data_IF_927420808324
#
_entry.id   IF_927420808324
#
_cell.length_a   1.000
_cell.length_b   1.000
_cell.length_c   1.000
_cell.angle_alpha   90.00
_cell.angle_beta   90.00
_cell.angle_gamma   90.00
#
_symmetry.space_group_name_H-M   'P 1'
#
loop_
_entity.id
_entity.type
_entity.pdbx_description
1 polymer ?
#
# COMPACT_ATOMS: atom_id res chain seq x y z
N UNK A 1 -25.69 5.78 25.38
CA UNK A 1 -24.07 5.73 25.32
C UNK A 1 -23.41 4.49 24.67
N UNK A 2 -23.76 3.36 24.87
CA UNK A 2 -23.57 2.06 24.66
C UNK A 2 -23.02 1.91 22.85
N UNK A 3 -24.02 2.26 22.18
CA UNK A 3 -23.67 1.62 20.55
C UNK A 3 -22.46 2.90 19.61
N UNK A 4 -22.14 3.89 20.51
CA UNK A 4 -21.04 4.56 20.36
C UNK A 4 -19.82 4.06 20.75
N UNK A 5 -19.68 3.21 21.94
CA UNK A 5 -19.01 3.26 22.60
C UNK A 5 -18.53 1.72 21.85
N UNK A 6 -19.29 0.73 21.33
CA UNK A 6 -19.00 -0.47 20.82
C UNK A 6 -18.67 0.11 19.28
N UNK A 7 -19.08 0.61 18.86
CA UNK A 7 -18.85 1.17 17.11
C UNK A 7 -17.52 1.55 17.59
N UNK A 8 -16.68 2.58 18.16
CA UNK A 8 -15.36 3.17 18.39
C UNK A 8 -14.34 1.75 19.20
N UNK A 9 -15.02 1.07 19.81
CA UNK A 9 -14.09 -0.16 19.95
C UNK A 9 -13.91 -1.04 18.94
N UNK A 10 -14.81 -1.50 18.25
CA UNK A 10 -14.91 -2.21 17.04
C UNK A 10 -13.97 -1.69 15.81
N UNK A 11 -14.09 -0.19 15.85
CA UNK A 11 -12.98 0.17 14.88
C UNK A 11 -11.63 0.34 14.93
N UNK A 12 -11.65 0.70 16.77
CA UNK A 12 -9.87 0.39 17.26
C UNK A 12 -9.44 -0.61 16.80
N UNK A 13 -9.91 -1.27 17.46
CA UNK A 13 -9.86 -3.51 17.68
C UNK A 13 -9.38 -3.83 15.82
N UNK A 14 -10.24 -3.38 15.32
CA UNK A 14 -10.12 -4.08 13.35
C UNK A 14 -8.54 -2.99 13.05
N UNK A 15 -8.53 -1.90 13.61
CA UNK A 15 -7.44 -0.89 12.20
C UNK A 15 -6.25 -1.55 13.07
N UNK A 16 -6.11 -1.65 14.76
CA UNK A 16 -5.24 -1.88 15.09
C UNK A 16 -4.91 -3.62 15.04
N UNK A 17 -5.80 -4.60 14.54
CA UNK A 17 -4.85 -5.58 14.32
C UNK A 17 -4.88 -5.84 12.77
N UNK A 18 -5.15 -5.46 11.93
CA UNK A 18 -4.45 -4.51 10.83
C UNK A 18 -3.36 -4.32 10.60
N UNK A 19 -2.91 -2.98 11.35
CA UNK A 19 -1.62 -2.44 11.81
C UNK A 19 -0.53 -3.35 12.48
N UNK A 20 -0.93 -4.15 12.92
CA UNK A 20 -0.13 -5.35 13.76
C UNK A 20 0.47 -6.48 12.97
N UNK A 21 -0.46 -7.02 11.84
CA UNK A 21 -0.29 -7.82 10.84
C UNK A 21 0.73 -7.11 9.96
N UNK A 22 0.44 -5.94 9.67
CA UNK A 22 1.22 -5.04 8.50
C UNK A 22 2.73 -4.94 8.83
N UNK A 23 3.27 -4.71 10.00
CA UNK A 23 4.16 -4.19 10.75
C UNK A 23 4.77 -5.84 11.20
N UNK A 24 4.35 -6.99 11.80
CA UNK A 24 4.69 -7.96 11.74
C UNK A 24 5.33 -8.58 10.43
N UNK A 25 4.27 -8.94 9.45
CA UNK A 25 4.88 -9.41 7.47
C UNK A 25 6.15 -8.33 7.53
N UNK A 26 5.65 -7.42 7.63
CA UNK A 26 6.79 -6.22 6.97
C UNK A 26 8.34 -6.83 7.62
N UNK A 27 8.37 -6.78 9.20
CA UNK A 27 9.67 -7.02 9.80
C UNK A 27 9.82 -8.32 9.42
N UNK A 28 8.72 -9.45 9.93
CA UNK A 28 9.55 -10.63 8.93
C UNK A 28 10.27 -10.70 7.42
N UNK A 29 9.25 -10.51 6.41
CA UNK A 29 9.81 -10.17 5.28
C UNK A 29 11.28 -9.34 5.40
N UNK A 30 11.41 -8.47 5.64
CA UNK A 30 12.50 -7.51 5.94
C UNK A 30 13.56 -8.45 6.61
N UNK A 31 13.50 -9.01 7.58
CA UNK A 31 14.59 -10.02 7.95
C UNK A 31 14.87 -11.59 6.73
N UNK A 32 14.05 -11.96 6.76
CA UNK A 32 14.45 -13.08 5.60
C UNK A 32 14.77 -12.61 4.17
N UNK A 33 14.49 -11.45 3.55
CA UNK A 33 14.96 -10.82 2.25
C UNK A 33 16.44 -10.47 2.40
N UNK A 34 16.72 -9.40 3.92
CA UNK A 34 17.88 -8.43 3.82
C UNK A 34 19.14 -9.02 4.97
N UNK A 35 18.19 -9.94 6.04
CA UNK A 35 19.25 -10.13 7.05
C UNK A 35 19.77 -11.17 6.99
N UNK A 36 18.96 -12.38 7.01
CA UNK A 36 18.94 -13.51 6.54
C UNK A 36 19.91 -14.61 5.70
N UNK A 37 19.71 -13.79 4.57
CA UNK A 37 20.88 -13.91 3.45
C UNK A 37 22.42 -13.77 3.68
N UNK A 38 22.83 -12.24 4.71
CA UNK A 38 23.53 -12.48 4.71
C UNK A 38 24.63 -12.81 6.01
N UNK A 39 23.86 -13.03 6.90
CA UNK A 39 23.96 -13.42 8.17
C UNK A 39 23.72 -14.61 8.93
N UNK A 40 24.25 -15.77 9.43
CA UNK A 40 23.84 -16.71 10.28
C UNK A 40 23.44 -16.59 11.72
N UNK A 41 22.21 -16.19 12.21
CA UNK A 41 22.16 -15.78 13.47
C UNK A 41 21.10 -16.83 14.08
N UNK A 42 21.46 -16.85 15.00
CA UNK A 42 20.57 -17.92 16.13
C UNK A 42 19.28 -17.57 16.63
N UNK A 43 18.75 -18.58 16.49
CA UNK A 43 16.87 -17.72 16.49
C UNK A 43 16.80 -17.12 17.67
N UNK A 44 16.95 -17.15 18.45
CA UNK A 44 16.99 -15.86 19.93
C UNK A 44 17.37 -14.34 19.17
N UNK A 45 18.31 -14.43 18.62
CA UNK A 45 18.55 -12.70 18.01
C UNK A 45 17.88 -12.74 17.04
N UNK A 46 17.13 -13.64 15.99
CA UNK A 46 16.58 -13.27 15.26
C UNK A 46 15.53 -12.63 15.47
N UNK A 47 14.99 -13.43 16.38
CA UNK A 47 13.32 -12.86 16.90
C UNK A 47 13.67 -11.51 17.77
N UNK A 48 14.60 -10.97 18.19
CA UNK A 48 15.02 -9.25 18.80
C UNK A 48 15.28 -8.84 17.68
N UNK A 49 15.74 -8.90 17.02
CA UNK A 49 15.90 -8.45 15.53
C UNK A 49 14.90 -8.01 14.98
N UNK A 50 13.82 -8.92 14.55
CA UNK A 50 12.41 -9.00 14.28
C UNK A 50 11.27 -8.07 15.22
N UNK A 51 11.47 -8.13 16.26
CA UNK A 51 10.97 -6.97 17.51
C UNK A 51 11.33 -5.71 16.82
N UNK A 52 12.88 -5.77 16.79
CA UNK A 52 13.17 -4.34 16.62
C UNK A 52 12.79 -3.88 15.29
N UNK A 53 12.77 -3.91 14.28
CA UNK A 53 12.47 -3.88 13.11
C UNK A 53 10.94 -3.43 13.01
N UNK A 54 9.80 -4.25 13.94
CA UNK A 54 8.49 -3.98 13.96
C UNK A 54 8.52 -2.82 14.60
N UNK A 55 9.17 -2.51 15.74
CA UNK A 55 8.98 -1.16 16.73
C UNK A 55 9.82 -0.13 15.97
N UNK A 56 10.52 -0.20 15.00
CA UNK A 56 11.28 0.55 14.03
C UNK A 56 9.83 1.10 13.14
N UNK A 57 9.53 0.27 12.21
CA UNK A 57 8.43 0.30 11.36
C UNK A 57 7.73 0.87 11.64
N UNK A 58 6.74 0.31 12.99
CA UNK A 58 5.50 1.19 14.01
C UNK A 58 6.24 2.63 13.88
N UNK A 59 6.87 3.22 14.28
CA UNK A 59 7.78 4.06 14.63
C UNK A 59 7.56 5.08 13.50
N UNK A 60 7.98 4.56 12.18
CA UNK A 60 7.87 5.42 10.91
C UNK A 60 6.55 5.57 10.38
N UNK A 61 5.57 4.53 10.48
CA UNK A 61 4.11 4.31 10.28
C UNK A 61 3.59 5.46 11.15
N UNK A 62 3.88 5.96 12.26
CA UNK A 62 2.90 6.35 13.42
C UNK A 62 3.13 8.03 13.27
N UNK A 63 4.81 8.18 12.80
CA UNK A 63 5.58 9.68 12.42
C UNK A 63 4.68 10.19 10.89
N UNK A 64 4.65 9.05 9.62
CA UNK A 64 3.41 9.45 8.56
C UNK A 64 2.12 9.83 9.12
N UNK A 65 1.55 8.93 9.82
CA UNK A 65 0.04 9.57 10.00
C UNK A 65 0.14 10.74 10.79
N UNK A 66 1.10 11.13 11.71
CA UNK A 66 0.85 12.49 12.06
C UNK A 66 1.16 14.08 10.71
N UNK A 67 1.67 13.10 9.70
CA UNK A 67 2.05 13.91 8.50
C UNK A 67 0.82 14.07 7.21
N UNK A 68 0.57 13.31 7.64
CA UNK A 68 -0.58 13.10 6.71
C UNK A 68 -1.90 14.40 6.49
N UNK A 69 -2.37 14.51 7.80
CA UNK A 69 -2.99 15.67 7.52
C UNK A 69 -2.36 17.00 7.03
N UNK A 70 -1.27 17.45 6.24
CA UNK A 70 -0.87 18.16 6.19
C UNK A 70 -0.60 18.12 4.48
N UNK A 71 -0.45 17.08 4.24
CA UNK A 71 -0.42 16.23 2.63
C UNK A 71 -1.26 16.43 1.82
N UNK A 72 -2.19 16.95 2.25
CA UNK A 72 -3.16 17.40 1.04
C UNK A 72 -3.33 16.58 -0.13
N UNK A 73 -3.07 17.09 -1.51
CA UNK A 73 -3.62 16.24 -2.42
C UNK A 73 -2.64 15.27 -2.60
N UNK A 74 -1.57 15.42 -2.30
CA UNK A 74 -0.20 14.44 -2.19
C UNK A 74 -1.20 12.53 -1.87
N UNK A 75 -1.32 12.91 -0.84
CA UNK A 75 -2.31 11.47 0.04
C UNK A 75 -3.25 10.64 -0.94
N UNK A 76 -3.95 11.31 -1.79
CA UNK A 76 -4.79 10.60 -2.47
C UNK A 76 -3.87 10.72 -3.88
N UNK A 77 -2.71 11.18 -4.30
CA UNK A 77 -1.48 10.26 -5.13
C UNK A 77 -1.07 8.93 -4.77
N UNK A 78 -0.84 9.32 -3.04
CA UNK A 78 0.27 7.68 -2.64
C UNK A 78 -0.84 6.92 -2.74
N UNK A 79 -2.22 7.16 -2.40
CA UNK A 79 -3.33 6.03 -2.32
C UNK A 79 -3.71 5.29 -3.59
N UNK A 80 -3.58 6.26 -4.55
CA UNK A 80 -3.71 5.75 -6.12
C UNK A 80 -2.47 5.12 -6.78
N UNK A 81 -1.21 5.46 -6.19
CA UNK A 81 -0.09 4.78 -6.37
C UNK A 81 0.16 3.61 -5.54
N UNK A 82 -0.43 3.02 -4.64
CA UNK A 82 -0.61 2.02 -3.48
C UNK A 82 -1.49 1.13 -4.49
N UNK A 83 -2.86 1.49 -4.66
CA UNK A 83 -3.74 0.36 -5.73
C UNK A 83 -3.57 -0.13 -6.74
N UNK A 84 -2.23 0.96 -7.51
CA UNK A 84 -2.33 0.63 -8.55
C UNK A 84 -1.29 -0.75 -8.69
N UNK A 85 -0.19 -0.28 -7.67
CA UNK A 85 1.11 -1.07 -7.21
C UNK A 85 0.69 -2.44 -7.10
N UNK A 86 -0.32 -2.39 -6.23
CA UNK A 86 -0.54 -3.47 -5.30
C UNK A 86 -1.52 -4.26 -6.68
N UNK A 87 -2.24 -4.14 -7.13
CA UNK A 87 -2.31 -5.26 -8.60
C UNK A 87 -2.24 -6.09 -9.12
N UNK A 88 -0.68 -5.66 -9.91
CA UNK A 88 0.20 -6.46 -10.08
C UNK A 88 0.75 -7.98 -9.92
N UNK A 89 0.80 -7.48 -7.98
CA UNK A 89 1.39 -8.55 -7.01
C UNK A 89 -0.33 -9.75 -6.87
N UNK A 90 -1.05 -9.11 -6.55
CA UNK A 90 -2.41 -9.54 -6.49
C UNK A 90 -2.91 -10.28 -8.12
N UNK A 91 -2.39 -10.46 -8.90
CA UNK A 91 -2.73 -11.18 -10.45
C UNK A 91 -1.64 -12.36 -10.28
N UNK A 92 0.05 -11.60 -9.77
CA UNK A 92 0.79 -12.95 -9.89
C UNK A 92 0.20 -14.47 -8.83
N UNK A 93 -0.70 -13.93 -7.59
CA UNK A 93 -0.85 -14.64 -6.74
C UNK A 93 -1.82 -15.70 -7.16
N UNK A 94 -2.67 -15.02 -8.16
CA UNK A 94 -3.75 -15.61 -8.38
C UNK A 94 -3.24 -16.78 -9.69
N UNK A 95 -2.40 -15.88 -10.63
CA UNK A 95 -1.75 -16.07 -11.69
C UNK A 95 -0.81 -18.00 -11.21
N UNK A 96 -0.09 -17.92 -10.42
CA UNK A 96 0.59 -18.54 -9.42
C UNK A 96 -0.57 -20.00 -8.60
N UNK A 97 -1.69 -19.92 -8.47
CA UNK A 97 -2.59 -20.88 -8.02
C UNK A 97 -3.19 -21.41 -9.31
N UNK A 98 -3.70 -20.10 -10.51
CA UNK A 98 -4.91 -20.69 -11.19
C UNK A 98 -3.83 -21.50 -12.79
N UNK A 99 -2.98 -21.46 -12.73
CA UNK A 99 -1.72 -21.86 -13.85
C UNK A 99 -0.52 -22.83 -13.25
N UNK A 100 -0.68 -24.04 -12.84
CA UNK A 100 1.00 -24.50 -13.06
C UNK A 100 2.24 -24.33 -14.13
N UNK A 101 1.15 -24.10 -15.20
CA UNK A 101 2.25 -24.13 -17.00
C UNK A 101 3.14 -22.99 -16.49
N UNK A 102 2.51 -21.91 -15.76
CA UNK A 102 3.81 -20.66 -16.04
C UNK A 102 5.06 -20.51 -15.12
N UNK A 103 6.11 -20.69 -16.00
CA UNK A 103 7.19 -20.14 -15.99
C UNK A 103 7.69 -19.01 -15.33
N UNK A 104 8.84 -19.06 -14.15
CA UNK A 104 9.02 -17.65 -12.98
C UNK A 104 9.84 -17.01 -14.15
N UNK A 105 10.63 -17.12 -15.09
CA UNK A 105 10.91 -15.74 -16.44
C UNK A 105 9.68 -15.34 -17.28
N UNK A 106 8.66 -15.95 -17.51
CA UNK A 106 7.28 -15.52 -18.35
C UNK A 106 6.56 -14.38 -16.71
N UNK A 107 6.67 -15.01 -15.85
CA UNK A 107 5.66 -14.24 -14.85
C UNK A 107 6.76 -12.98 -14.43
N UNK A 108 7.89 -12.81 -14.50
CA UNK A 108 8.85 -11.74 -14.47
C UNK A 108 8.76 -10.73 -15.46
N UNK A 109 8.67 -11.29 -16.83
CA UNK A 109 8.31 -10.40 -17.58
C UNK A 109 7.10 -10.00 -17.86
N UNK A 110 5.93 -11.01 -17.79
CA UNK A 110 4.84 -10.24 -17.34
C UNK A 110 4.64 -9.21 -16.60
N UNK A 111 4.91 -9.12 -15.24
CA UNK A 111 5.12 -8.10 -14.07
C UNK A 111 5.64 -6.73 -14.73
N UNK A 112 6.54 -7.35 -15.20
CA UNK A 112 7.45 -5.69 -15.62
C UNK A 112 6.72 -5.27 -16.82
N UNK A 113 6.16 -5.93 -18.15
CA UNK A 113 5.11 -4.84 -18.93
C UNK A 113 3.94 -4.55 -18.53
N UNK A 114 3.25 -5.06 -17.22
CA UNK A 114 2.03 -4.59 -16.72
C UNK A 114 2.52 -3.54 -15.73
N UNK A 115 3.63 -3.12 -15.11
CA UNK A 115 3.84 -2.09 -14.60
C UNK A 115 4.58 -1.04 -14.86
N UNK A 116 5.48 -1.36 -16.05
CA UNK A 116 5.52 -0.36 -17.54
C UNK A 116 4.41 0.20 -17.84
N UNK A 117 3.08 -0.76 -18.36
CA UNK A 117 2.23 -0.05 -18.86
C UNK A 117 1.25 1.14 -17.79
N UNK A 118 0.88 0.46 -16.67
CA UNK A 118 0.50 1.37 -15.35
C UNK A 118 0.98 2.40 -15.20
N UNK A 119 2.23 2.47 -15.36
CA UNK A 119 3.01 3.83 -15.17
C UNK A 119 3.11 4.75 -16.55
N UNK A 120 3.44 4.35 -17.74
CA UNK A 120 2.76 4.83 -18.91
C UNK A 120 1.02 5.74 -18.94
N UNK A 121 0.53 4.88 -18.13
CA UNK A 121 -1.38 4.89 -18.56
C UNK A 121 -0.98 5.99 -17.17
N UNK A 122 -0.94 6.05 -15.79
CA UNK A 122 -1.01 7.02 -14.98
C UNK A 122 0.13 8.67 -15.46
N UNK A 123 1.23 7.76 -15.86
CA UNK A 123 1.96 9.51 -16.41
C UNK A 123 1.17 10.09 -17.45
N UNK A 124 0.83 9.40 -18.65
CA UNK A 124 -0.04 9.63 -19.37
C UNK A 124 -1.44 10.67 -18.76
N UNK A 125 -1.99 9.94 -17.71
CA UNK A 125 -3.43 10.34 -17.84
C UNK A 125 -3.07 11.69 -16.48
N UNK A 126 -1.75 11.72 -15.99
CA UNK A 126 -1.10 12.71 -15.07
C UNK A 126 -1.26 14.34 -15.80
N UNK A 127 -0.72 13.56 -16.97
CA UNK A 127 0.13 15.35 -18.15
C UNK A 127 -1.39 15.31 -18.93
N UNK A 128 -2.07 14.00 -19.08
CA UNK A 128 -3.93 15.15 -19.85
C UNK A 128 -4.59 15.76 -19.01
N UNK A 129 -4.49 15.19 -17.92
CA UNK A 129 -5.54 16.04 -16.75
C UNK A 129 -5.23 17.31 -16.54
N UNK A 130 -4.29 18.25 -17.05
CA UNK A 130 -4.17 19.09 -17.13
C UNK A 130 -5.43 19.93 -18.19
N UNK A 131 -5.97 19.21 -19.19
CA UNK A 131 -7.18 19.64 -19.52
C UNK A 131 -8.33 20.27 -18.57
N UNK A 132 -8.55 21.55 -18.51
CA UNK A 132 -9.27 22.14 -17.51
C UNK A 132 -10.43 21.45 -17.16
N UNK A 133 -11.25 20.88 -15.83
CA UNK A 133 -12.10 20.56 -15.47
C UNK A 133 -13.41 21.62 -16.42
N UNK A 134 -14.47 20.53 -16.45
CA UNK A 134 -15.27 21.15 -17.32
C UNK A 134 -16.07 22.36 -16.10
N UNK A 135 -16.05 23.63 -16.60
CA UNK A 135 -16.82 24.36 -15.70
C UNK A 135 -18.05 24.31 -16.16
N UNK A 136 -18.90 24.27 -15.66
CA UNK A 136 -20.36 24.19 -15.63
C UNK A 136 -20.96 25.69 -15.49
N UNK A 137 -21.37 25.60 -16.97
CA UNK A 137 -21.48 27.41 -16.79
C UNK A 137 -22.46 27.94 -15.47
N UNK A 138 -21.98 28.09 -14.59
CA UNK A 138 -23.11 29.02 -13.44
C UNK A 138 -23.78 30.22 -13.72
N UNK A 139 -24.78 29.79 -14.95
CA UNK A 139 -25.78 30.82 -15.11
C UNK A 139 -26.62 30.54 -14.15
N UNK A 140 -26.91 31.51 -13.27
CA UNK A 140 -27.56 31.72 -11.77
C UNK A 140 -28.38 33.37 -12.47
N UNK A 141 -28.52 34.00 -13.66
CA UNK A 141 -29.11 34.34 -14.60
C UNK A 141 -31.16 34.25 -15.01
N UNK A 142 -30.73 33.04 -14.27
CA UNK A 142 -32.59 32.35 -14.35
C UNK A 142 -33.07 31.83 -13.00
N UNK A 143 -33.07 32.51 -12.06
CA UNK A 143 -33.66 31.89 -10.79
C UNK A 143 -34.65 33.05 -10.46
N UNK A 144 -36.05 33.14 -9.92
CA UNK A 144 -36.75 33.64 -9.73
C UNK A 144 -36.99 34.03 -8.10
#
# INVERSE_FOLDING_TARGET
>A
MTLRGLFLAGLLGATTSTVSSVVNSHAATFYIDIVAPHFSISEKKALIIMRLLAFGSGTIMTLFAIAVPTLGTATRLFLNFYASASGPFAALVILAVSCPWVNARGAAWGSLLICGLQLWYGVGRSLSSVAKPPVFPGTLDRCP
#
